data_IF_921103799294
#
_entry.id   IF_921103799294
#
_cell.length_a   1.000
_cell.length_b   1.000
_cell.length_c   1.000
_cell.angle_alpha   90.00
_cell.angle_beta   90.00
_cell.angle_gamma   90.00
#
_symmetry.space_group_name_H-M   'P 1'
#
loop_
_entity.id
_entity.type
_entity.pdbx_description
1 polymer ?
#
# COMPACT_ATOMS: atom_id res chain seq x y z
N UNK A 1 -48.11 -51.84 -15.74
CA UNK A 1 -47.31 -52.17 -15.04
C UNK A 1 -45.77 -51.18 -14.68
N UNK A 2 -45.73 -51.31 -13.52
CA UNK A 2 -44.67 -50.47 -12.54
C UNK A 2 -43.65 -51.23 -12.23
N UNK A 3 -42.35 -50.54 -11.97
CA UNK A 3 -41.05 -50.89 -11.46
C UNK A 3 -40.01 -50.07 -12.25
N UNK A 4 -39.28 -48.33 -11.71
CA UNK A 4 -38.96 -48.46 -10.50
C UNK A 4 -36.91 -48.18 -11.00
N UNK A 5 -36.82 -46.94 -10.50
CA UNK A 5 -35.26 -47.01 -10.16
C UNK A 5 -34.48 -46.49 -10.85
N UNK A 6 -33.50 -44.82 -11.10
CA UNK A 6 -32.79 -44.30 -10.19
C UNK A 6 -32.42 -43.33 -10.22
N UNK A 7 -32.06 -42.26 -9.37
CA UNK A 7 -31.33 -41.17 -9.56
C UNK A 7 -29.81 -40.58 -9.84
N UNK A 8 -29.43 -39.77 -10.15
CA UNK A 8 -27.68 -39.48 -10.06
C UNK A 8 -27.71 -38.07 -9.51
N UNK A 9 -27.46 -37.65 -8.78
CA UNK A 9 -26.43 -36.49 -8.16
C UNK A 9 -25.49 -36.45 -8.43
N UNK A 10 -24.58 -35.54 -8.86
CA UNK A 10 -23.22 -35.34 -8.47
C UNK A 10 -23.03 -35.17 -7.34
N UNK A 11 -22.21 -35.69 -6.35
CA UNK A 11 -21.31 -35.50 -5.29
C UNK A 11 -19.75 -35.91 -6.11
N UNK A 12 -19.39 -34.57 -5.51
CA UNK A 12 -17.61 -35.12 -5.55
C UNK A 12 -16.68 -34.80 -4.25
N UNK A 13 -16.26 -36.06 -3.93
CA UNK A 13 -16.03 -36.64 -2.37
C UNK A 13 -14.51 -35.75 -2.88
N UNK A 14 -14.06 -34.95 -1.92
CA UNK A 14 -12.52 -34.47 -1.98
C UNK A 14 -12.22 -34.69 -0.44
N UNK A 15 -11.27 -35.38 -0.24
CA UNK A 15 -10.17 -35.81 0.94
C UNK A 15 -9.86 -35.06 2.16
N UNK A 16 -9.83 -35.44 3.47
CA UNK A 16 -10.00 -34.68 4.41
C UNK A 16 -8.40 -33.94 4.50
N UNK A 17 -8.82 -32.37 4.79
CA UNK A 17 -7.75 -31.55 4.78
C UNK A 17 -8.54 -30.18 5.12
N UNK A 18 -9.13 -30.05 6.03
CA UNK A 18 -9.60 -28.45 6.10
C UNK A 18 -8.93 -27.50 6.90
N UNK A 19 -8.42 -26.92 5.62
CA UNK A 19 -8.05 -25.53 5.84
C UNK A 19 -9.35 -24.81 5.86
N UNK A 20 -9.73 -24.39 7.28
CA UNK A 20 -10.73 -23.63 7.51
C UNK A 20 -9.96 -22.00 6.94
N UNK A 21 -10.31 -21.88 5.77
CA UNK A 21 -10.54 -20.55 5.59
C UNK A 21 -11.58 -19.92 5.77
N UNK A 22 -11.98 -19.13 6.73
CA UNK A 22 -13.23 -17.99 6.73
C UNK A 22 -13.12 -16.87 5.52
N UNK A 23 -13.72 -17.40 4.61
CA UNK A 23 -13.75 -16.02 3.48
C UNK A 23 -14.81 -15.35 4.46
N UNK A 24 -14.20 -14.30 4.97
CA UNK A 24 -14.75 -12.68 5.37
C UNK A 24 -15.75 -12.23 4.16
N UNK A 25 -16.83 -12.51 3.85
CA UNK A 25 -17.58 -12.23 3.06
C UNK A 25 -18.23 -10.61 3.25
N UNK A 26 -17.24 -9.69 2.62
CA UNK A 26 -17.38 -8.10 2.92
C UNK A 26 -18.77 -8.02 2.00
N UNK A 27 -19.54 -7.39 2.94
CA UNK A 27 -21.37 -7.07 2.36
C UNK A 27 -21.30 -5.42 1.86
N UNK A 28 -19.72 -5.35 2.45
CA UNK A 28 -20.11 -3.89 1.89
C UNK A 28 -18.24 -3.56 1.29
N UNK A 29 -17.86 -2.10 0.46
CA UNK A 29 -16.90 -1.83 0.08
C UNK A 29 -15.46 -1.61 1.01
N UNK A 30 -16.04 -1.74 2.28
CA UNK A 30 -15.13 -1.60 3.37
C UNK A 30 -14.94 -0.31 4.07
N UNK A 31 -16.24 -0.10 5.01
CA UNK A 31 -16.43 1.02 6.33
C UNK A 31 -15.14 0.83 7.07
N UNK A 32 -14.53 2.21 6.96
CA UNK A 32 -13.25 2.42 7.94
C UNK A 32 -12.97 2.25 9.25
N UNK A 33 -14.42 2.47 9.95
CA UNK A 33 -15.06 2.18 11.17
C UNK A 33 -15.03 0.56 11.73
N UNK A 34 -15.12 -0.38 10.54
CA UNK A 34 -15.26 -1.65 10.75
C UNK A 34 -14.01 -2.56 10.89
N UNK A 35 -13.48 -1.96 10.12
CA UNK A 35 -11.65 -2.43 10.02
C UNK A 35 -11.26 -2.87 11.76
N UNK A 36 -10.42 -3.71 11.94
CA UNK A 36 -9.40 -4.11 12.98
C UNK A 36 -8.55 -3.49 12.90
N UNK A 37 -8.44 -2.55 14.21
CA UNK A 37 -7.53 -1.24 14.35
C UNK A 37 -5.76 -2.19 14.37
N UNK A 38 -4.78 -1.18 13.48
CA UNK A 38 -3.62 -1.50 13.43
C UNK A 38 -3.22 -1.77 15.31
N UNK A 39 -2.63 -2.69 15.09
CA UNK A 39 -1.79 -3.41 16.29
C UNK A 39 -0.91 -1.98 16.17
N UNK A 40 -0.70 -1.08 17.24
CA UNK A 40 0.85 -0.21 17.49
C UNK A 40 1.57 -0.27 18.77
N UNK A 41 1.64 -1.49 19.54
CA UNK A 41 1.85 -2.44 20.66
C UNK A 41 3.93 -1.93 20.72
N UNK A 42 3.81 -1.77 18.98
CA UNK A 42 5.41 -1.98 18.87
C UNK A 42 6.68 -0.73 18.28
N UNK A 43 5.31 0.07 18.21
CA UNK A 43 5.84 1.83 17.31
C UNK A 43 6.45 2.34 17.95
N UNK A 44 7.59 3.28 17.68
CA UNK A 44 7.92 4.34 18.70
C UNK A 44 7.78 5.30 17.36
N UNK A 45 7.06 6.11 17.39
CA UNK A 45 6.86 7.51 17.43
C UNK A 45 7.99 8.46 17.12
N UNK A 46 8.71 8.76 17.92
CA UNK A 46 10.13 9.49 17.51
C UNK A 46 11.48 8.92 16.96
N UNK A 47 11.19 7.85 16.68
CA UNK A 47 11.60 7.04 15.55
C UNK A 47 11.40 7.42 13.96
N UNK A 48 10.27 7.25 14.06
CA UNK A 48 9.58 7.65 12.65
C UNK A 48 8.01 7.39 12.77
N UNK A 49 7.54 8.99 12.12
CA UNK A 49 6.29 9.27 12.20
C UNK A 49 5.00 8.30 11.60
N UNK A 50 4.00 8.85 11.48
CA UNK A 50 2.61 8.12 10.83
C UNK A 50 2.54 8.28 9.41
N UNK A 51 2.88 6.90 8.89
CA UNK A 51 3.53 6.90 7.16
C UNK A 51 1.96 6.00 6.47
N UNK A 52 2.17 7.08 5.58
CA UNK A 52 0.95 6.46 5.09
C UNK A 52 1.51 5.83 3.40
N UNK A 53 0.98 4.31 3.34
CA UNK A 53 1.34 3.45 1.79
C UNK A 53 0.60 4.03 0.96
N UNK A 54 1.04 4.49 -0.20
CA UNK A 54 -0.19 4.70 -1.53
C UNK A 54 0.40 3.30 -2.68
N UNK A 55 -0.47 3.09 -2.65
CA UNK A 55 -0.61 1.10 -3.76
C UNK A 55 -1.39 1.25 -4.69
N UNK A 56 -0.97 0.47 -5.70
CA UNK A 56 -1.80 0.22 -6.72
C UNK A 56 -1.05 -0.07 -7.70
N UNK A 57 -1.88 -0.73 -9.16
CA UNK A 57 -1.00 -1.13 -10.35
C UNK A 57 -0.27 0.10 -11.07
N UNK A 58 0.47 -0.28 -11.98
CA UNK A 58 1.40 0.82 -12.86
C UNK A 58 0.02 1.37 -13.39
N UNK A 59 -0.17 3.01 -13.70
CA UNK A 59 -1.18 3.62 -14.59
C UNK A 59 -2.14 3.71 -13.69
N UNK A 60 -2.46 3.90 -12.54
CA UNK A 60 -3.70 3.79 -11.42
C UNK A 60 -3.52 5.06 -11.04
N UNK A 61 -2.30 6.01 -11.06
CA UNK A 61 -2.49 7.81 -10.45
C UNK A 61 -2.19 7.72 -8.99
N UNK A 62 -1.10 6.67 -8.95
CA UNK A 62 -0.42 6.70 -7.58
C UNK A 62 0.35 7.97 -7.44
N UNK A 63 1.07 8.44 -8.44
CA UNK A 63 2.04 9.88 -8.61
C UNK A 63 0.90 11.28 -8.50
N UNK A 64 -0.31 10.59 -8.99
CA UNK A 64 -1.15 11.94 -8.81
C UNK A 64 -1.68 12.31 -7.83
N UNK A 65 -2.08 11.08 -7.06
CA UNK A 65 -2.54 11.16 -5.87
C UNK A 65 -1.24 11.89 -4.88
N UNK A 66 -0.12 11.10 -4.94
CA UNK A 66 1.17 11.89 -4.29
C UNK A 66 1.01 13.14 -3.76
N UNK A 67 1.00 13.51 -5.23
CA UNK A 67 1.15 15.25 -5.64
C UNK A 67 -0.27 15.91 -4.70
N UNK A 68 -1.36 15.16 -5.21
CA UNK A 68 -2.58 15.67 -4.31
C UNK A 68 -2.73 16.21 -2.81
N UNK A 69 -2.00 15.31 -2.31
CA UNK A 69 -1.79 14.72 -1.11
C UNK A 69 -1.11 16.36 -0.46
N UNK A 70 0.23 15.68 -0.95
CA UNK A 70 1.48 16.76 -0.55
C UNK A 70 0.81 18.04 -0.83
N UNK A 71 0.08 18.59 -1.90
CA UNK A 71 -0.05 19.89 -1.78
C UNK A 71 -1.38 20.33 -1.14
N UNK A 72 -1.89 19.24 -0.49
CA UNK A 72 -3.03 19.52 -0.25
C UNK A 72 -2.88 19.51 1.85
N UNK A 73 -1.67 18.78 2.08
CA UNK A 73 -1.19 18.66 3.75
C UNK A 73 0.55 19.90 4.24
N UNK A 74 0.76 19.84 3.34
CA UNK A 74 1.94 20.56 2.74
C UNK A 74 2.18 21.64 4.28
N UNK A 75 1.37 22.59 3.94
CA UNK A 75 1.02 24.27 4.25
C UNK A 75 0.22 23.57 6.15
N UNK A 76 -0.17 22.91 6.10
CA UNK A 76 -0.68 22.52 8.05
C UNK A 76 -0.01 21.66 8.93
N UNK A 77 0.92 20.48 8.14
CA UNK A 77 1.36 19.47 8.27
C UNK A 77 3.14 19.40 7.95
N UNK A 78 3.85 19.24 9.09
CA UNK A 78 5.42 18.75 8.04
C UNK A 78 5.17 17.74 7.33
N UNK A 79 5.23 17.30 6.68
CA UNK A 79 5.68 16.09 5.60
C UNK A 79 6.82 15.77 4.89
N UNK A 80 6.98 14.65 4.94
CA UNK A 80 8.25 14.26 3.56
C UNK A 80 7.52 12.75 2.89
N UNK A 81 8.34 12.65 2.06
CA UNK A 81 7.44 11.76 0.63
C UNK A 81 8.90 11.11 -0.19
N UNK A 82 8.91 9.75 0.41
CA UNK A 82 9.52 8.59 -0.45
C UNK A 82 8.78 8.45 -1.48
N UNK A 83 9.28 7.92 -2.70
CA UNK A 83 8.84 7.14 -4.34
C UNK A 83 9.41 5.63 -4.20
N UNK A 84 9.23 5.13 -4.53
CA UNK A 84 9.83 2.89 -5.21
C UNK A 84 10.09 3.41 -6.24
N UNK A 85 11.38 3.03 -7.18
CA UNK A 85 11.00 3.19 -8.80
C UNK A 85 12.29 2.13 -8.65
N UNK A 86 12.06 0.97 -9.94
CA UNK A 86 12.87 0.37 -10.39
C UNK A 86 14.14 0.80 -11.03
N UNK A 87 14.29 1.54 -11.78
CA UNK A 87 15.61 2.07 -12.68
C UNK A 87 16.08 3.46 -13.03
N UNK A 88 14.22 4.17 -12.60
CA UNK A 88 14.44 5.54 -12.85
C UNK A 88 14.12 6.46 -11.43
N UNK A 89 13.86 7.52 -11.37
CA UNK A 89 13.83 8.80 -10.51
C UNK A 89 12.17 9.41 -11.15
N UNK A 90 11.88 9.05 -12.36
CA UNK A 90 10.39 9.82 -13.02
C UNK A 90 9.56 10.25 -12.23
N UNK A 91 9.24 9.17 -11.19
CA UNK A 91 7.87 10.26 -10.01
C UNK A 91 8.68 11.44 -9.03
N UNK A 92 9.91 10.91 -8.36
CA UNK A 92 10.30 12.01 -7.80
C UNK A 92 10.44 13.03 -8.45
N UNK A 93 10.87 13.00 -9.95
CA UNK A 93 11.58 14.13 -10.74
C UNK A 93 10.05 14.61 -11.39
N UNK A 94 8.65 14.21 -11.26
CA UNK A 94 7.57 14.69 -11.20
C UNK A 94 6.97 15.53 -10.31
N UNK A 95 7.33 14.89 -8.86
CA UNK A 95 6.75 15.40 -7.89
C UNK A 95 7.95 16.57 -7.61
N UNK A 96 8.78 16.81 -7.79
CA UNK A 96 9.87 18.19 -7.88
C UNK A 96 9.15 19.21 -8.62
N UNK A 97 8.98 18.99 -9.79
CA UNK A 97 9.13 19.44 -11.34
C UNK A 97 7.49 19.99 -10.80
N UNK A 98 6.65 19.57 -10.30
CA UNK A 98 5.23 20.36 -9.87
C UNK A 98 4.99 20.70 -8.76
N UNK A 99 5.83 20.75 -8.08
CA UNK A 99 6.23 21.16 -6.40
C UNK A 99 5.43 20.95 -5.88
N UNK A 100 5.17 19.69 -5.21
CA UNK A 100 4.55 18.85 -4.05
C UNK A 100 4.92 19.08 -3.27
N UNK A 101 6.68 19.13 -2.93
CA UNK A 101 7.27 19.77 -1.55
C UNK A 101 8.75 20.15 -2.26
N UNK A 102 9.37 20.54 -1.53
CA UNK A 102 10.78 21.20 -1.20
C UNK A 102 11.75 20.06 -1.92
N UNK A 103 12.69 19.84 -2.47
CA UNK A 103 13.22 18.45 -2.96
C UNK A 103 13.86 17.67 -2.02
N UNK A 104 14.71 18.12 -0.79
CA UNK A 104 14.85 17.58 0.14
C UNK A 104 14.38 16.62 1.14
N UNK A 105 13.06 17.21 0.77
CA UNK A 105 11.90 16.06 1.67
C UNK A 105 11.17 15.18 0.51
N UNK A 106 11.35 14.96 -0.28
CA UNK A 106 11.39 14.14 -1.29
C UNK A 106 12.30 12.56 -1.40
N UNK A 107 12.47 12.02 -1.69
CA UNK A 107 13.65 10.90 -1.24
C UNK A 107 12.88 9.64 -2.44
N UNK A 108 13.81 9.36 -3.68
CA UNK A 108 13.75 8.21 -4.38
C UNK A 108 14.30 7.10 -3.74
N UNK A 109 13.50 5.96 -4.06
CA UNK A 109 14.44 4.71 -3.68
C UNK A 109 14.68 3.54 -5.11
N UNK A 110 15.51 3.33 -5.74
CA UNK A 110 15.94 2.19 -6.93
C UNK A 110 15.29 0.78 -6.14
N UNK A 111 14.96 0.59 -6.29
CA UNK A 111 14.65 -1.27 -5.80
C UNK A 111 15.28 -2.27 -6.73
N UNK A 112 15.49 -1.88 -7.89
CA UNK A 112 16.48 -2.90 -8.37
C UNK A 112 16.01 -4.11 -9.06
N UNK A 113 14.41 -4.32 -9.38
CA UNK A 113 13.62 -4.68 -9.85
C UNK A 113 12.25 -5.90 -9.34
N UNK A 114 12.30 -6.00 -7.78
CA UNK A 114 11.44 -6.59 -7.21
C UNK A 114 10.70 -5.28 -6.18
N UNK A 115 9.56 -4.84 -6.96
CA UNK A 115 8.64 -3.55 -6.35
C UNK A 115 8.01 -4.24 -5.16
N UNK A 116 7.35 -5.32 -5.51
CA UNK A 116 7.08 -5.66 -4.32
C UNK A 116 7.65 -6.13 -2.90
N UNK A 117 8.57 -6.68 -3.15
CA UNK A 117 9.72 -7.22 -2.10
C UNK A 117 9.94 -6.13 -1.61
N UNK A 118 10.28 -4.36 -1.84
CA UNK A 118 11.00 -3.47 -1.39
C UNK A 118 9.37 -2.64 -0.47
N UNK A 119 8.46 -3.29 -0.50
CA UNK A 119 7.42 -2.65 0.41
C UNK A 119 6.92 -3.69 1.14
N UNK A 120 7.35 -4.84 1.26
CA UNK A 120 6.51 -6.01 1.99
C UNK A 120 7.75 -6.98 2.60
N UNK A 121 8.95 -7.49 2.35
CA UNK A 121 10.10 -8.72 2.45
C UNK A 121 10.69 -7.70 2.73
N UNK A 122 11.60 -6.95 2.25
CA UNK A 122 12.65 -6.39 2.50
C UNK A 122 12.79 -4.67 2.70
N UNK A 123 12.25 -4.40 3.63
CA UNK A 123 11.47 -3.03 3.52
C UNK A 123 12.62 -1.63 4.14
N UNK A 124 13.94 -2.24 3.91
CA UNK A 124 15.19 -1.70 4.97
C UNK A 124 15.29 -0.21 4.56
N UNK A 125 15.62 -0.38 3.43
CA UNK A 125 15.62 0.87 2.46
C UNK A 125 14.34 1.74 2.53
N UNK A 126 13.65 1.67 2.46
CA UNK A 126 12.06 2.41 2.80
C UNK A 126 12.42 2.81 4.42
N UNK A 127 12.53 2.17 5.29
CA UNK A 127 12.54 2.27 7.00
C UNK A 127 13.75 3.46 6.71
N UNK A 128 14.60 3.26 6.37
CA UNK A 128 15.90 4.33 6.37
C UNK A 128 15.77 5.27 5.73
N UNK A 129 15.49 5.50 4.92
CA UNK A 129 15.10 6.66 4.43
C UNK A 129 13.77 7.42 4.85
N UNK A 130 13.05 6.81 5.39
CA UNK A 130 11.90 7.82 6.45
C UNK A 130 12.16 8.04 7.76
N UNK A 131 13.20 7.37 8.40
CA UNK A 131 13.67 7.27 9.68
C UNK A 131 14.45 9.07 9.62
N UNK A 132 15.56 8.98 8.56
CA UNK A 132 16.38 10.11 7.75
C UNK A 132 15.53 11.24 7.75
N UNK A 133 14.48 11.23 7.01
CA UNK A 133 13.54 12.23 6.88
C UNK A 133 12.75 12.86 7.79
N UNK A 134 12.26 11.50 9.16
CA UNK A 134 11.48 12.32 10.06
C UNK A 134 12.44 13.01 11.14
N UNK A 135 14.01 12.76 11.19
CA UNK A 135 14.76 13.01 12.24
C UNK A 135 15.06 14.78 10.96
N UNK A 136 15.60 14.43 10.12
CA UNK A 136 15.99 15.95 9.30
C UNK A 136 14.99 17.19 9.16
N UNK A 137 13.54 16.40 9.31
CA UNK A 137 12.48 17.57 8.82
C UNK A 137 11.10 17.87 9.90
N UNK A 138 11.58 16.71 11.11
CA UNK A 138 10.63 16.33 12.13
C UNK A 138 8.60 16.69 11.76
N UNK A 139 9.19 15.52 10.50
CA UNK A 139 8.04 15.27 9.75
C UNK A 139 6.59 14.53 10.74
N UNK A 140 5.52 15.16 10.93
CA UNK A 140 4.57 14.87 11.27
C UNK A 140 3.63 13.55 10.52
N UNK A 141 3.77 13.41 9.19
CA UNK A 141 2.98 12.18 8.40
C UNK A 141 4.26 12.29 7.33
N UNK A 142 4.82 10.88 7.09
CA UNK A 142 5.35 9.89 5.85
C UNK A 142 4.62 9.57 4.37
N UNK A 143 4.76 9.90 3.45
CA UNK A 143 3.85 9.41 2.28
C UNK A 143 5.39 8.17 1.78
N UNK A 144 4.45 6.92 1.30
CA UNK A 144 5.46 5.91 0.95
C UNK A 144 4.79 5.80 -0.56
N UNK A 145 5.01 6.03 -2.07
CA UNK A 145 4.65 5.62 -3.08
C UNK A 145 5.26 4.03 -3.35
N UNK A 146 4.76 2.94 -3.60
CA UNK A 146 5.21 1.69 -4.74
C UNK A 146 5.50 2.14 -6.06
N UNK A 147 6.23 1.82 -6.43
CA UNK A 147 6.48 1.47 -7.85
C UNK A 147 6.12 1.18 -9.04
N UNK A 148 4.29 0.89 -8.76
CA UNK A 148 3.40 -0.21 -9.48
C UNK A 148 3.44 -1.15 -9.63
N UNK A 149 2.54 -2.22 -8.74
CA UNK A 149 2.97 -3.19 -8.42
C UNK A 149 1.55 -4.14 -9.07
N UNK A 150 1.80 -5.70 -8.85
CA UNK A 150 0.69 -6.12 -9.30
C UNK A 150 -0.70 -6.22 -8.53
N UNK A 151 -1.77 -6.19 -8.31
CA UNK A 151 -2.97 -6.39 -7.80
C UNK A 151 -3.29 -6.52 -6.26
N UNK A 152 -2.06 -7.42 -5.62
CA UNK A 152 -1.60 -7.98 -4.67
C UNK A 152 -0.70 -7.20 -3.74
N UNK A 153 -0.25 -6.11 -4.26
CA UNK A 153 0.98 -5.31 -3.16
C UNK A 153 0.03 -4.66 -1.99
N UNK A 154 0.40 -5.65 -0.64
CA UNK A 154 0.14 -5.26 0.41
C UNK A 154 1.80 -4.87 1.36
N UNK A 155 1.64 -3.52 2.13
CA UNK A 155 2.51 -2.83 2.24
C UNK A 155 2.98 -4.14 3.62
N UNK A 156 4.03 -3.85 3.97
CA UNK A 156 4.39 -4.42 5.39
C UNK A 156 3.65 -3.63 6.60
N UNK A 157 3.14 -4.57 7.76
CA UNK A 157 2.32 -2.98 8.98
C UNK A 157 3.76 -2.67 9.35
N UNK A 158 4.67 -2.80 9.12
CA UNK A 158 6.14 -2.28 9.80
C UNK A 158 6.29 -1.61 9.09
N UNK A 159 6.15 -1.17 8.01
CA UNK A 159 6.48 -0.01 7.09
C UNK A 159 5.32 1.43 7.18
N UNK A 160 4.16 0.82 6.89
CA UNK A 160 3.37 1.63 6.68
C UNK A 160 1.63 1.68 7.63
N UNK A 161 1.64 2.74 8.70
CA UNK A 161 0.64 2.68 9.47
C UNK A 161 -1.23 2.73 8.73
N UNK A 162 -0.90 3.26 7.22
CA UNK A 162 -2.63 3.17 6.64
C UNK A 162 -1.94 2.77 5.43
N UNK A 163 -2.76 2.40 4.91
CA UNK A 163 -2.47 2.19 3.31
C UNK A 163 -3.73 2.46 2.49
N UNK A 164 -3.57 3.69 1.65
CA UNK A 164 -4.41 4.11 0.36
C UNK A 164 -4.35 3.30 -1.05
N UNK A 165 -5.18 2.29 -1.67
CA UNK A 165 -5.12 1.62 -2.92
C UNK A 165 -5.97 2.05 -4.04
N UNK A 166 -4.86 2.50 -5.04
CA UNK A 166 -5.74 3.48 -6.36
C UNK A 166 -5.92 1.85 -6.85
N UNK A 167 -7.50 2.06 -7.43
CA UNK A 167 -7.73 0.74 -8.80
C UNK A 167 -8.27 1.89 -9.65
N UNK A 168 -7.86 1.88 -10.59
CA UNK A 168 -8.87 2.53 -11.94
C UNK A 168 -10.00 1.78 -12.25
N UNK A 169 -11.36 2.03 -12.60
CA UNK A 169 -12.49 1.73 -12.65
C UNK A 169 -12.84 2.13 -14.02
N UNK A 170 -12.44 0.98 -14.90
CA UNK A 170 -13.04 1.22 -16.36
C UNK A 170 -14.31 1.47 -16.75
N UNK A 171 -14.73 3.01 -16.66
CA UNK A 171 -15.88 3.49 -17.30
C UNK A 171 -16.18 3.07 -18.35
N UNK A 172 -17.43 1.92 -18.41
CA UNK A 172 -18.43 1.05 -19.04
C UNK A 172 -19.81 2.06 -19.42
#
# INVERSE_FOLDING_TARGET
TSTTGSAHGHGHDHGVGEHGHTHEQLDNPGKYTEREPPKYEKRNWKERAFTVGIGGPVGSGKTALMLALCKALRDQYSIAAVTNDIFTKEDTEFLVRNNALPAERIRAIETGGCLHAAIREDISANLGALEELHAKFNSQILLVESGGDNLAANYSRELADYIIYGKTIPFH
#
